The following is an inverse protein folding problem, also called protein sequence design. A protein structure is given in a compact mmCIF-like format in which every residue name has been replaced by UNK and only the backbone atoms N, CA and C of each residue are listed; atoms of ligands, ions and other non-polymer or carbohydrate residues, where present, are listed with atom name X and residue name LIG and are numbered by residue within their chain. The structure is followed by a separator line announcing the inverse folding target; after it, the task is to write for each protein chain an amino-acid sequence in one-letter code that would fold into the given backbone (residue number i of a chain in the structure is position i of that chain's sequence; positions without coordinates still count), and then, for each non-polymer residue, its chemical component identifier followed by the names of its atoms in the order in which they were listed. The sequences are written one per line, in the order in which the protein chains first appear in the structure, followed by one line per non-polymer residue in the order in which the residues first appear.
data_IF_146759900859
#
_entry.id   IF_146759900859
#
_cell.length_a   1.000
_cell.length_b   1.000
_cell.length_c   1.000
_cell.angle_alpha   90.00
_cell.angle_beta   90.00
_cell.angle_gamma   90.00
#
_symmetry.space_group_name_H-M   'P 1'
#
loop_
_entity.id
_entity.type
_entity.pdbx_description
1 polymer ?
#
# COMPACT_ATOMS: atom_id res chain seq x y z
N UNK A 1 -43.37 8.91 -14.73
CA UNK A 1 -41.96 8.51 -15.39
C UNK A 1 -41.43 8.14 -13.68
N UNK A 2 -40.72 6.93 -13.39
CA UNK A 2 -39.79 6.94 -12.51
C UNK A 2 -38.34 6.72 -13.06
N UNK A 3 -37.61 7.50 -12.82
CA UNK A 3 -36.01 7.39 -12.88
C UNK A 3 -35.47 6.30 -12.01
N UNK A 4 -35.17 5.32 -11.69
CA UNK A 4 -35.04 4.48 -11.09
C UNK A 4 -32.99 4.84 -11.16
N UNK A 5 -32.85 5.61 -10.71
CA UNK A 5 -31.02 5.46 -10.18
C UNK A 5 -30.78 4.44 -9.05
N UNK A 6 -30.77 3.30 -9.94
CA UNK A 6 -29.94 2.31 -8.89
C UNK A 6 -28.51 2.92 -9.49
N UNK A 7 -27.94 2.96 -8.29
CA UNK A 7 -26.58 3.02 -7.63
C UNK A 7 -26.36 1.75 -7.82
N UNK A 8 -26.06 1.55 -9.01
CA UNK A 8 -25.51 -0.22 -8.59
C UNK A 8 -23.81 0.25 -7.72
N UNK A 9 -23.96 -0.77 -6.79
CA UNK A 9 -22.81 -0.61 -5.57
C UNK A 9 -21.84 -1.80 -6.75
N UNK A 10 -21.51 -1.74 -7.55
CA UNK A 10 -19.82 -2.45 -7.91
C UNK A 10 -19.22 -2.79 -6.64
N UNK A 11 -19.43 -4.27 -5.78
CA UNK A 11 -18.54 -3.89 -5.13
C UNK A 11 -17.14 -4.29 -5.79
N UNK A 12 -16.13 -2.97 -4.86
CA UNK A 12 -14.80 -2.30 -5.57
C UNK A 12 -14.17 -4.05 -5.41
N UNK A 13 -13.98 -4.62 -6.80
CA UNK A 13 -13.08 -5.52 -6.92
C UNK A 13 -11.58 -5.17 -6.34
N UNK A 14 -11.52 -5.44 -5.43
CA UNK A 14 -10.27 -5.23 -4.22
C UNK A 14 -8.84 -5.82 -5.17
N UNK A 15 -8.32 -4.91 -6.17
CA UNK A 15 -7.43 -5.11 -6.74
C UNK A 15 -6.09 -4.66 -5.92
N UNK A 16 -5.28 -6.12 -5.88
CA UNK A 16 -4.12 -6.10 -4.86
C UNK A 16 -3.18 -5.47 -5.63
N UNK A 17 -2.21 -4.98 -5.50
CA UNK A 17 -0.79 -4.23 -6.16
C UNK A 17 0.23 -5.44 -5.64
N UNK A 18 0.81 -6.24 -6.70
CA UNK A 18 2.06 -6.89 -5.99
C UNK A 18 3.24 -5.95 -6.16
N UNK A 19 4.47 -5.92 -5.53
CA UNK A 19 5.59 -5.41 -5.88
C UNK A 19 7.23 -6.16 -5.15
N UNK A 20 8.02 -5.67 -5.28
CA UNK A 20 8.83 -6.16 -4.58
C UNK A 20 9.78 -5.19 -3.74
N UNK A 21 9.68 -4.86 -2.44
CA UNK A 21 9.92 -3.93 -1.76
C UNK A 21 11.29 -4.08 -1.53
N UNK A 22 12.54 -5.08 -1.75
CA UNK A 22 13.84 -5.00 -1.56
C UNK A 22 13.84 -3.98 -2.81
N UNK A 23 13.49 -4.60 -4.22
CA UNK A 23 13.75 -3.64 -5.53
C UNK A 23 13.17 -2.33 -5.02
N UNK A 24 12.54 -1.94 -4.33
CA UNK A 24 11.58 -0.54 -4.80
C UNK A 24 12.78 -0.02 -3.57
N UNK A 25 13.15 -0.04 -2.47
CA UNK A 25 13.70 0.47 -1.78
C UNK A 25 15.59 0.97 -2.78
N UNK A 26 16.12 -0.16 -2.95
CA UNK A 26 17.18 -0.08 -3.57
C UNK A 26 17.47 1.02 -4.89
N UNK A 27 16.35 1.15 -5.66
CA UNK A 27 15.62 1.87 -6.62
C UNK A 27 15.70 3.24 -5.79
N UNK A 28 15.05 3.46 -5.00
CA UNK A 28 14.46 4.48 -4.72
C UNK A 28 15.41 5.17 -3.67
N UNK A 29 16.63 4.33 -3.90
CA UNK A 29 18.26 4.85 -2.85
C UNK A 29 17.84 6.05 -1.68
N UNK A 30 17.02 4.96 -1.14
CA UNK A 30 16.91 5.74 0.45
C UNK A 30 15.55 7.20 0.02
N UNK A 31 14.99 7.87 -1.21
CA UNK A 31 14.59 9.00 -1.43
C UNK A 31 12.75 8.41 -1.15
N UNK A 32 12.18 9.03 -0.29
CA UNK A 32 10.69 8.94 0.44
C UNK A 32 9.84 9.20 -1.11
N UNK A 33 10.50 10.46 -1.50
CA UNK A 33 9.84 10.95 -3.24
C UNK A 33 9.72 10.07 -3.81
N UNK A 34 10.80 9.58 -4.68
CA UNK A 34 10.97 8.42 -5.68
C UNK A 34 10.84 7.25 -4.65
N UNK A 35 10.26 6.41 -3.67
CA UNK A 35 9.84 5.64 -3.49
C UNK A 35 8.15 5.47 -3.83
N UNK A 36 7.53 6.52 -3.28
CA UNK A 36 6.01 6.95 -3.37
C UNK A 36 5.78 6.67 -4.80
N UNK A 37 6.64 7.56 -5.69
CA UNK A 37 6.72 7.61 -7.15
C UNK A 37 6.82 6.34 -7.80
N UNK A 38 8.04 5.81 -7.58
CA UNK A 38 7.97 4.64 -8.29
C UNK A 38 7.09 3.35 -7.98
N UNK A 39 6.26 3.37 -6.97
CA UNK A 39 5.43 2.30 -6.81
C UNK A 39 3.94 3.43 -7.56
N UNK A 40 3.79 4.10 -7.00
CA UNK A 40 2.89 5.17 -8.23
C UNK A 40 2.85 4.09 -10.13
N UNK A 41 3.99 4.26 -10.36
CA UNK A 41 4.35 4.23 -11.42
C UNK A 41 3.92 2.31 -12.01
N UNK A 42 4.38 1.35 -10.92
CA UNK A 42 4.13 0.49 -11.26
C UNK A 42 2.69 0.15 -10.72
N UNK A 43 2.19 0.81 -10.28
CA UNK A 43 0.21 0.64 -10.27
C UNK A 43 0.01 1.31 -11.44
N UNK A 44 -0.23 2.16 -11.94
CA UNK A 44 -1.06 3.20 -12.70
C UNK A 44 -0.37 2.62 -14.16
N UNK A 45 0.62 2.02 -14.46
CA UNK A 45 1.26 1.22 -15.68
C UNK A 45 1.33 3.12 -16.91
N UNK A 46 1.38 4.33 -15.94
CA UNK A 46 1.67 5.09 -16.91
C UNK A 46 2.93 5.24 -16.95
N UNK A 47 3.48 5.69 -18.09
CA UNK A 47 4.98 6.38 -18.60
C UNK A 47 4.99 7.77 -17.82
N UNK A 48 6.33 7.90 -16.95
CA UNK A 48 6.44 9.65 -16.94
C UNK A 48 6.45 10.35 -18.16
N UNK A 49 6.43 11.45 -17.62
CA UNK A 49 6.75 12.65 -18.30
C UNK A 49 7.78 13.38 -18.78
N UNK A 50 7.93 13.40 -19.89
CA UNK A 50 9.52 14.00 -20.20
C UNK A 50 10.52 14.92 -19.24
N UNK A 51 10.05 15.79 -18.64
CA UNK A 51 10.42 16.37 -17.53
C UNK A 51 10.30 16.07 -15.98
N UNK A 52 9.33 14.79 -16.23
CA UNK A 52 9.09 14.10 -14.48
C UNK A 52 10.23 14.72 -13.68
N UNK A 53 9.99 14.96 -12.56
CA UNK A 53 11.10 15.05 -11.31
C UNK A 53 11.67 13.53 -10.83
N UNK A 54 10.62 12.69 -10.21
CA UNK A 54 11.01 11.24 -10.63
C UNK A 54 10.67 9.84 -11.18
N UNK A 55 11.09 9.56 -11.47
CA UNK A 55 11.64 8.22 -12.73
C UNK A 55 11.25 6.72 -11.99
N UNK A 56 10.13 5.96 -13.13
CA UNK A 56 10.05 5.00 -13.00
C UNK A 56 11.39 3.71 -12.53
N UNK A 57 11.06 2.46 -11.83
CA UNK A 57 12.25 1.70 -11.96
C UNK A 57 12.75 1.38 -13.22
N UNK A 58 13.99 1.60 -12.94
CA UNK A 58 14.41 0.68 -13.88
C UNK A 58 14.38 -1.04 -14.20
N UNK A 59 13.91 -1.59 -13.10
CA UNK A 59 14.14 -2.86 -13.44
C UNK A 59 12.01 -3.42 -12.61
N UNK A 60 12.04 -4.71 -13.23
CA UNK A 60 10.59 -4.89 -12.92
C UNK A 60 10.24 -4.76 -11.26
N UNK A 61 9.54 -3.89 -10.65
CA UNK A 61 9.22 -3.83 -9.50
C UNK A 61 7.86 -5.39 -9.21
N UNK A 62 7.88 -5.98 -10.17
CA UNK A 62 6.96 -7.44 -9.69
C UNK A 62 7.78 -8.36 -8.29
N UNK A 63 7.12 -8.68 -7.43
CA UNK A 63 7.18 -9.25 -6.24
C UNK A 63 5.88 -9.94 -5.77
N UNK A 64 5.97 -10.43 -4.54
CA UNK A 64 5.17 -11.04 -3.64
C UNK A 64 4.80 -10.09 -2.47
N UNK A 65 5.21 -8.86 -2.50
CA UNK A 65 4.57 -8.30 -1.61
C UNK A 65 3.31 -7.48 -2.01
N UNK A 66 2.19 -6.88 -1.26
CA UNK A 66 1.17 -6.93 -1.45
C UNK A 66 0.37 -5.38 -0.78
N UNK A 67 -0.26 -4.74 -1.80
CA UNK A 67 -1.03 -3.60 -1.08
C UNK A 67 -2.70 -3.84 -1.75
N UNK A 68 -3.33 -3.78 -0.87
CA UNK A 68 -4.41 -4.39 -1.21
C UNK A 68 -5.45 -2.71 -1.56
N UNK A 69 -6.26 -2.80 -2.72
CA UNK A 69 -6.90 -1.28 -2.74
C UNK A 69 -5.76 0.24 -2.54
N UNK A 70 -5.34 0.06 -3.21
CA UNK A 70 -3.56 0.85 -3.19
C UNK A 70 -4.32 2.57 -3.88
N UNK A 71 -5.30 2.76 -4.59
CA UNK A 71 -6.13 3.87 -5.17
C UNK A 71 -6.16 5.13 -3.80
N UNK A 72 -6.59 4.63 -3.13
CA UNK A 72 -6.67 5.70 -1.72
C UNK A 72 -5.59 6.01 -1.21
N UNK A 73 -4.96 5.18 -1.36
CA UNK A 73 -3.25 5.62 -0.49
C UNK A 73 -2.20 6.36 -1.61
N UNK A 74 -2.33 6.61 -3.06
CA UNK A 74 -1.69 7.56 -3.73
C UNK A 74 -2.94 8.72 -3.91
N UNK A 75 -3.90 8.84 -3.88
CA UNK A 75 -4.99 9.57 -4.13
C UNK A 75 -4.43 10.58 -2.78
N UNK A 76 -4.40 10.29 -1.58
CA UNK A 76 -4.60 10.88 -0.75
C UNK A 76 -3.25 11.88 -0.51
N UNK A 77 -3.29 13.17 -0.73
CA UNK A 77 -2.50 14.26 -0.56
C UNK A 77 -2.10 14.92 0.83
N UNK A 78 -2.83 14.65 1.97
CA UNK A 78 -3.12 15.12 3.18
C UNK A 78 -2.01 14.38 4.20
N UNK A 79 -2.02 13.29 3.85
CA UNK A 79 -0.62 12.67 4.64
C UNK A 79 1.05 12.51 4.42
N UNK A 80 1.59 12.66 5.20
CA UNK A 80 2.97 13.04 5.19
C UNK A 80 3.16 11.25 4.27
N UNK A 81 4.33 11.41 3.55
CA UNK A 81 5.04 10.68 2.87
C UNK A 81 5.80 9.50 3.44
N UNK A 82 6.10 9.68 4.86
CA UNK A 82 6.78 8.98 5.78
C UNK A 82 6.02 8.07 6.47
N UNK A 83 4.83 8.45 6.75
CA UNK A 83 4.20 7.80 7.21
C UNK A 83 3.09 6.48 6.09
N UNK A 84 3.40 7.45 4.74
CA UNK A 84 2.60 6.14 3.28
C UNK A 84 3.51 4.94 3.05
N UNK A 85 5.13 5.48 3.41
CA UNK A 85 5.90 4.43 3.66
C UNK A 85 6.16 3.56 4.70
N UNK A 86 5.51 3.68 5.44
CA UNK A 86 6.13 3.35 6.67
C UNK A 86 4.70 1.81 6.54
N UNK A 87 3.19 2.60 6.38
CA UNK A 87 2.26 1.88 6.12
C UNK A 87 2.52 1.01 5.06
N UNK A 88 2.99 1.11 3.77
CA UNK A 88 3.73 0.05 2.33
C UNK A 88 4.53 -1.06 3.01
N UNK A 89 5.40 -0.76 3.98
CA UNK A 89 6.37 -1.44 4.17
C UNK A 89 5.86 -2.68 5.32
N UNK A 90 4.86 -2.18 6.16
CA UNK A 90 4.34 -3.00 7.35
C UNK A 90 3.13 -3.77 6.29
N UNK A 91 2.45 -3.40 5.22
CA UNK A 91 1.31 -4.00 4.58
C UNK A 91 2.18 -5.29 3.78
N UNK A 92 3.47 -5.14 3.06
CA UNK A 92 4.78 -5.77 2.42
C UNK A 92 5.01 -7.13 2.88
N UNK A 93 4.66 -6.92 4.70
CA UNK A 93 5.57 -8.16 5.46
C UNK A 93 3.87 -9.26 5.83
N UNK A 94 2.99 -8.84 5.57
CA UNK A 94 1.44 -9.93 5.09
C UNK A 94 2.36 -10.62 3.98
N UNK A 95 1.32 -12.19 4.34
CA UNK A 95 1.44 -12.98 3.79
C UNK A 95 0.19 -13.32 3.17
N UNK A 96 0.21 -13.48 1.34
CA UNK A 96 -0.61 -13.23 0.20
C UNK A 96 -2.07 -14.68 0.56
N UNK A 97 -1.25 -15.93 1.17
CA UNK A 97 -2.28 -16.58 0.71
C UNK A 97 -3.08 -16.72 2.20
N UNK A 98 -2.74 -15.81 3.20
CA UNK A 98 -3.91 -15.95 4.57
C UNK A 98 -4.98 -14.83 4.06
N UNK A 99 -4.56 -14.15 3.05
CA UNK A 99 -5.26 -12.86 2.62
C UNK A 99 -6.46 -14.03 1.50
N UNK A 100 -5.77 -14.68 0.86
CA UNK A 100 -6.59 -15.55 -0.43
C UNK A 100 -7.45 -16.58 0.29
N UNK A 101 -6.88 -17.26 1.31
CA UNK A 101 -7.91 -18.31 1.99
C UNK A 101 -8.81 -17.46 2.73
N UNK A 102 -8.47 -17.00 3.97
CA UNK A 102 -9.34 -16.36 5.05
C UNK A 102 -9.67 -14.98 4.81
N UNK A 103 -9.35 -14.73 4.12
CA UNK A 103 -9.87 -12.90 3.78
C UNK A 103 -9.28 -11.99 5.04
N UNK A 104 -7.84 -12.91 5.76
CA UNK A 104 -7.07 -12.10 6.58
C UNK A 104 -6.25 -10.77 5.73
N UNK A 105 -6.66 -9.42 6.20
CA UNK A 105 -6.22 -8.24 5.96
C UNK A 105 -4.99 -7.66 7.00
N UNK A 106 -4.94 -7.79 7.94
CA UNK A 106 -4.29 -7.55 9.31
C UNK A 106 -2.69 -7.54 9.18
N UNK A 107 -1.82 -7.46 10.47
CA UNK A 107 -0.52 -8.03 10.35
C UNK A 107 -0.69 -8.41 12.05
N UNK A 108 -0.55 -9.72 12.20
CA UNK A 108 -0.58 -10.24 14.16
C UNK A 108 0.90 -9.83 14.85
N UNK A 109 0.75 -9.26 15.51
CA UNK A 109 1.99 -8.87 16.31
C UNK A 109 2.80 -9.45 16.90
N UNK A 110 2.13 -11.17 16.66
CA UNK A 110 2.98 -12.00 18.00
C UNK A 110 3.87 -12.30 16.61
N UNK A 111 3.79 -12.47 15.30
CA UNK A 111 4.92 -13.07 14.38
C UNK A 111 6.40 -11.80 14.24
N UNK A 112 5.82 -10.51 14.79
CA UNK A 112 6.85 -9.43 14.65
C UNK A 112 7.34 -8.48 15.49
N UNK A 113 7.90 -9.63 16.64
CA UNK A 113 8.38 -8.48 17.64
C UNK A 113 9.97 -7.57 17.48
N UNK A 114 10.62 -7.70 15.89
CA UNK A 114 11.38 -6.89 15.76
C UNK A 114 10.31 -5.14 15.51
N UNK A 115 9.55 -5.16 15.03
CA UNK A 115 8.78 -3.78 15.11
C UNK A 115 8.47 -3.06 16.23
N UNK A 116 9.31 -2.06 15.79
CA UNK A 116 9.33 -0.67 17.18
C UNK A 116 7.28 0.23 16.86
N UNK A 117 7.17 -0.99 18.09
CA UNK A 117 5.24 0.01 18.35
C UNK A 117 5.42 1.56 18.59
N UNK A 118 6.37 1.65 19.04
CA UNK A 118 5.95 3.40 19.45
C UNK A 118 6.86 3.88 18.60
N UNK A 119 7.52 3.44 17.42
CA UNK A 119 7.39 4.67 16.14
C UNK A 119 6.37 4.37 14.66
N UNK A 120 5.51 3.24 15.34
CA UNK A 120 4.57 3.15 14.08
C UNK A 120 3.17 3.97 14.72
N UNK A 121 2.83 4.14 16.13
CA UNK A 121 1.74 4.53 16.94
C UNK A 121 0.98 5.55 16.40
N UNK A 122 1.90 6.75 16.17
CA UNK A 122 1.86 8.43 15.37
C UNK A 122 0.89 7.94 13.94
N UNK A 123 1.32 6.98 12.88
CA UNK A 123 0.99 7.00 11.84
C UNK A 123 -0.76 6.67 11.84
N UNK A 124 -1.30 7.90 11.64
CA UNK A 124 -2.78 7.88 11.22
C UNK A 124 -3.62 6.74 10.06
N UNK A 125 -2.43 6.28 9.16
CA UNK A 125 -3.07 5.39 8.56
C UNK A 125 -2.91 3.51 8.70
N UNK A 126 -2.50 3.55 10.39
CA UNK A 126 -2.17 2.36 10.97
C UNK A 126 -3.39 2.60 11.98
N UNK A 127 -3.90 1.64 12.73
CA UNK A 127 -5.12 0.96 13.52
C UNK A 127 -4.37 -0.15 14.58
N UNK A 128 -3.49 0.47 15.31
CA UNK A 128 -3.01 -0.18 16.17
C UNK A 128 -3.92 -1.35 17.38
N UNK A 129 -4.04 -2.26 16.96
CA UNK A 129 -4.80 -3.37 18.51
C UNK A 129 -3.75 -3.98 19.57
N UNK A 130 -4.38 -4.74 20.14
CA UNK A 130 -3.37 -5.32 21.08
C UNK A 130 -3.19 -6.71 20.22
N UNK A 131 -3.66 -6.79 19.12
CA UNK A 131 -2.87 -8.10 18.72
C UNK A 131 -2.27 -8.12 17.73
N UNK A 132 -3.03 -7.10 17.22
CA UNK A 132 -3.32 -6.46 15.64
C UNK A 132 -2.43 -5.43 14.74
N UNK A 133 -1.70 -4.84 13.59
CA UNK A 133 -2.04 -3.97 13.08
C UNK A 133 -3.31 -4.18 11.63
N UNK A 134 -4.05 -2.89 11.84
CA UNK A 134 -5.45 -2.59 10.68
C UNK A 134 -4.55 -1.41 9.79
N UNK A 135 -4.93 -1.53 8.72
CA UNK A 135 -4.41 -1.00 7.62
C UNK A 135 -5.69 0.12 7.06
N UNK A 136 -6.06 0.88 7.20
CA UNK A 136 -7.01 1.97 7.09
C UNK A 136 -7.97 1.88 5.54
N UNK A 137 -6.88 1.73 4.69
CA UNK A 137 -7.46 1.71 3.37
C UNK A 137 -8.11 0.14 2.67
N UNK A 138 -7.87 -0.81 3.79
CA UNK A 138 -7.75 -1.80 3.34
C UNK A 138 -9.38 -2.82 4.13
N UNK A 139 -9.64 -1.91 4.77
CA UNK A 139 -10.70 -2.38 5.86
C UNK A 139 -11.91 -2.33 5.01
N UNK A 140 -12.36 -1.60 4.12
CA UNK A 140 -13.49 -1.85 3.32
C UNK A 140 -14.23 -3.07 2.50
#
# INVERSE_FOLDING_TARGET
MYSNNAIICIPAIIMALFFNLKTLEQQSNGDSSSFIAMLEYHYSKRLPYKHSKHKPSKVSLAGNCFILNPEPLFADKSTDILFKIQYIKLAARRDYNLYRQYNYRALQKSYYPDIDYNSIKYNPLLKITNTEILFKYEEN
#
